data_IF_051618075204
#
_entry.id   IF_051618075204
#
_cell.length_a   1.000
_cell.length_b   1.000
_cell.length_c   1.000
_cell.angle_alpha   90.00
_cell.angle_beta   90.00
_cell.angle_gamma   90.00
#
_symmetry.space_group_name_H-M   'P 1'
#
loop_
_entity.id
_entity.type
_entity.pdbx_description
1 polymer ?
#
# COMPACT_ATOMS: atom_id res chain seq x y z
N UNK A 1 41.66 29.25 39.28
CA UNK A 1 40.48 28.97 38.50
C UNK A 1 39.41 28.05 39.29
N UNK A 2 38.22 28.79 39.42
CA UNK A 2 37.41 27.75 40.16
C UNK A 2 36.55 27.92 39.23
N UNK A 3 36.21 26.38 38.79
CA UNK A 3 34.98 25.72 37.92
C UNK A 3 33.42 25.59 38.97
N UNK A 4 32.84 27.03 38.41
CA UNK A 4 31.74 26.39 39.58
C UNK A 4 30.67 25.76 38.86
N UNK A 5 30.37 24.69 39.50
CA UNK A 5 29.97 23.30 39.27
C UNK A 5 28.07 23.80 38.88
N UNK A 6 28.02 23.90 37.57
CA UNK A 6 26.67 23.82 37.06
C UNK A 6 26.03 23.31 37.75
N UNK A 7 25.93 22.61 38.70
CA UNK A 7 24.74 21.77 39.96
C UNK A 7 24.69 21.79 41.06
N UNK A 8 24.75 22.83 41.31
CA UNK A 8 24.78 23.55 42.74
C UNK A 8 24.06 23.79 43.50
N UNK A 9 23.31 24.56 42.59
CA UNK A 9 21.49 24.97 42.65
C UNK A 9 20.73 23.88 43.33
N UNK A 10 20.02 23.83 44.52
CA UNK A 10 18.88 23.09 44.34
C UNK A 10 17.76 23.87 43.71
N UNK A 11 17.47 24.48 43.03
CA UNK A 11 15.77 25.26 42.48
C UNK A 11 16.26 24.91 41.17
N UNK A 12 18.02 24.67 40.42
CA UNK A 12 18.35 24.33 39.33
C UNK A 12 17.73 22.50 38.74
N UNK A 13 17.86 21.71 40.19
CA UNK A 13 18.04 20.76 40.59
C UNK A 13 16.52 20.39 40.09
N UNK A 14 15.47 21.10 41.09
CA UNK A 14 14.05 20.94 40.67
C UNK A 14 13.14 21.56 39.69
N UNK A 15 13.79 22.36 38.76
CA UNK A 15 13.31 22.40 37.48
C UNK A 15 13.94 21.07 36.81
N UNK A 16 15.11 20.77 36.50
CA UNK A 16 15.66 19.67 36.09
C UNK A 16 14.29 18.88 36.32
N UNK A 17 13.92 18.19 37.32
CA UNK A 17 13.22 17.35 37.70
C UNK A 17 11.81 17.15 36.90
N UNK A 18 11.28 18.43 37.23
CA UNK A 18 10.02 19.03 36.03
C UNK A 18 9.91 18.43 34.75
N UNK A 19 11.19 19.37 34.33
CA UNK A 19 11.54 19.02 32.69
C UNK A 19 11.29 17.48 32.57
N UNK A 20 12.30 16.57 33.12
CA UNK A 20 11.88 15.16 33.29
C UNK A 20 10.90 14.53 33.27
N UNK A 21 10.17 14.78 33.93
CA UNK A 21 8.51 14.20 34.27
C UNK A 21 7.67 14.93 33.22
N UNK A 22 8.05 16.26 32.87
CA UNK A 22 7.24 16.45 31.36
C UNK A 22 7.67 15.73 30.46
N UNK A 23 8.66 14.81 30.08
CA UNK A 23 9.95 14.73 28.85
C UNK A 23 8.92 13.46 29.05
N UNK A 24 8.83 12.47 30.33
CA UNK A 24 8.67 11.14 30.56
C UNK A 24 7.00 11.19 29.91
N UNK A 25 5.99 12.27 29.99
CA UNK A 25 4.47 12.47 29.94
C UNK A 25 4.43 12.88 28.56
N UNK A 26 5.27 13.17 27.76
CA UNK A 26 5.05 13.47 26.31
C UNK A 26 5.55 11.97 25.64
N UNK A 27 6.71 11.42 26.22
CA UNK A 27 7.11 10.18 25.70
C UNK A 27 5.80 9.06 25.88
N UNK A 28 5.33 8.92 26.74
CA UNK A 28 4.45 8.06 26.72
C UNK A 28 2.72 8.11 26.11
N UNK A 29 2.49 9.32 26.14
CA UNK A 29 1.57 9.97 25.22
C UNK A 29 1.87 9.60 23.20
N UNK A 30 3.05 10.30 23.22
CA UNK A 30 3.43 10.33 22.02
C UNK A 30 3.92 8.90 20.99
N UNK A 31 4.52 7.63 22.04
CA UNK A 31 4.27 6.60 21.44
C UNK A 31 2.82 6.27 21.12
N UNK A 32 2.23 6.05 21.82
CA UNK A 32 0.54 5.63 21.89
C UNK A 32 0.18 6.65 21.08
N UNK A 33 0.23 7.63 20.81
CA UNK A 33 -0.04 8.65 19.30
C UNK A 33 0.16 8.01 17.94
N UNK A 34 1.35 8.05 18.04
CA UNK A 34 2.13 7.96 16.54
C UNK A 34 1.49 6.19 16.33
N UNK A 35 1.81 5.06 17.09
CA UNK A 35 1.14 3.90 16.88
C UNK A 35 -0.52 3.72 16.39
N UNK A 36 -1.00 4.43 17.45
CA UNK A 36 -2.63 5.09 16.55
C UNK A 36 -2.89 5.71 15.56
N UNK A 37 -1.74 6.82 15.16
CA UNK A 37 -1.68 7.61 14.08
C UNK A 37 -1.29 6.61 12.55
N UNK A 38 -0.34 5.72 12.86
CA UNK A 38 -0.16 4.93 11.81
C UNK A 38 -1.05 4.01 11.20
N UNK A 39 -1.44 3.21 12.26
CA UNK A 39 -2.81 2.27 12.27
C UNK A 39 -3.78 3.18 11.47
N UNK A 40 -4.46 4.36 12.02
CA UNK A 40 -5.16 4.86 11.20
C UNK A 40 -5.13 5.42 9.83
N UNK A 41 -3.76 6.01 9.88
CA UNK A 41 -3.18 6.33 7.93
C UNK A 41 -3.17 4.78 7.15
N UNK A 42 -2.46 3.63 7.76
CA UNK A 42 -2.56 2.15 6.72
C UNK A 42 -3.93 2.13 6.56
N UNK A 43 -5.00 2.02 7.45
CA UNK A 43 -6.48 1.38 7.43
C UNK A 43 -6.86 2.72 6.62
N UNK A 44 -6.82 3.94 6.76
CA UNK A 44 -7.21 5.11 5.66
C UNK A 44 -6.71 4.70 4.40
N UNK A 45 -5.83 4.68 4.15
CA UNK A 45 -5.09 4.36 2.27
C UNK A 45 -5.62 2.92 2.19
N UNK A 46 -5.50 1.61 2.81
CA UNK A 46 -6.23 0.44 2.28
C UNK A 46 -7.45 0.85 2.11
N UNK A 47 -8.25 1.30 2.69
CA UNK A 47 -9.89 1.74 2.32
C UNK A 47 -10.18 2.53 1.32
N UNK A 48 -9.33 2.98 0.97
CA UNK A 48 -8.93 4.14 -0.32
C UNK A 48 -8.62 3.36 -1.67
N UNK A 49 -7.42 2.57 -1.37
CA UNK A 49 -7.12 1.83 -2.43
C UNK A 49 -8.23 1.02 -2.74
N UNK A 50 -8.90 0.02 -1.78
CA UNK A 50 -9.85 -0.76 -2.18
C UNK A 50 -10.94 -0.43 -2.98
N UNK A 51 -11.25 1.31 -2.62
CA UNK A 51 -12.73 1.77 -3.03
C UNK A 51 -12.51 1.93 -4.59
N UNK A 52 -11.04 2.61 -4.90
CA UNK A 52 -11.13 2.49 -6.16
C UNK A 52 -10.86 1.54 -7.45
N UNK A 53 -10.57 0.22 -6.37
CA UNK A 53 -10.30 -1.02 -7.08
C UNK A 53 -11.30 -1.65 -7.31
N UNK A 54 -12.58 -1.56 -6.51
CA UNK A 54 -13.65 -1.80 -6.72
C UNK A 54 -14.54 -0.82 -7.45
N UNK A 55 -14.11 0.34 -7.67
CA UNK A 55 -14.38 1.07 -9.37
C UNK A 55 -14.00 0.34 -10.35
N UNK A 56 -12.95 -0.11 -10.35
CA UNK A 56 -12.12 -0.60 -11.82
C UNK A 56 -12.63 -2.16 -11.84
N UNK A 57 -13.10 -2.82 -10.99
CA UNK A 57 -13.72 -4.42 -11.29
C UNK A 57 -15.03 -4.32 -11.40
N UNK A 58 -15.56 -3.28 -11.35
CA UNK A 58 -16.99 -3.42 -12.19
C UNK A 58 -16.74 -2.66 -13.77
N UNK A 59 -15.89 -1.97 -13.87
CA UNK A 59 -15.31 -1.77 -15.22
C UNK A 59 -14.62 -2.62 -16.17
N UNK A 60 -14.08 -3.62 -15.25
CA UNK A 60 -13.37 -4.95 -15.98
C UNK A 60 -14.77 -6.11 -16.01
N UNK A 61 -15.51 -6.29 -15.02
CA UNK A 61 -15.89 -7.37 -14.83
C UNK A 61 -17.40 -6.92 -16.32
N UNK A 62 -17.53 -5.89 -16.61
CA UNK A 62 -18.78 -5.02 -17.59
C UNK A 62 -18.11 -5.41 -19.01
N UNK A 63 -16.59 -5.59 -19.10
CA UNK A 63 -15.68 -6.11 -20.46
C UNK A 63 -15.59 -6.74 -21.20
N UNK A 64 -15.91 -7.80 -19.61
CA UNK A 64 -15.86 -9.65 -19.77
C UNK A 64 -17.21 -9.78 -19.68
N UNK A 65 -18.08 -9.21 -19.79
CA UNK A 65 -19.44 -9.81 -20.03
C UNK A 65 -20.21 -9.21 -21.38
N UNK A 66 -19.06 -8.22 -21.76
CA UNK A 66 -19.79 -7.14 -23.21
C UNK A 66 -19.78 -8.14 -24.30
N UNK A 67 -20.84 -8.87 -25.19
CA UNK A 67 -20.88 -9.33 -26.31
C UNK A 67 -19.68 -8.82 -27.18
N UNK A 68 -18.95 -9.49 -27.79
CA UNK A 68 -17.92 -8.77 -28.82
C UNK A 68 -18.29 -9.20 -30.46
N UNK A 69 -18.58 -8.55 -31.15
CA UNK A 69 -18.82 -8.76 -32.75
C UNK A 69 -17.20 -8.77 -33.77
N UNK A 70 -17.38 -9.48 -34.44
CA UNK A 70 -15.96 -8.98 -35.36
C UNK A 70 -15.25 -7.40 -35.44
N UNK A 71 -16.24 -6.46 -35.34
CA UNK A 71 -15.52 -4.93 -35.51
C UNK A 71 -14.81 -4.69 -33.80
N UNK A 72 -15.31 -5.90 -33.00
CA UNK A 72 -15.04 -4.75 -31.44
C UNK A 72 -13.68 -5.20 -31.31
N UNK A 73 -13.09 -4.04 -30.21
CA UNK A 73 -11.31 -4.20 -29.91
C UNK A 73 -11.04 -5.48 -29.37
N UNK A 74 -10.19 -6.74 -29.43
CA UNK A 74 -10.05 -7.59 -28.59
C UNK A 74 -10.32 -7.38 -27.14
N UNK A 75 -10.42 -8.41 -26.42
CA UNK A 75 -10.40 -8.25 -24.88
C UNK A 75 -9.35 -7.94 -23.84
N UNK A 76 -8.17 -8.14 -24.62
CA UNK A 76 -7.00 -7.72 -23.97
C UNK A 76 -6.56 -6.24 -24.42
N UNK A 77 -7.00 -5.81 -25.49
CA UNK A 77 -6.58 -4.43 -25.63
C UNK A 77 -7.63 -3.48 -24.89
N UNK A 78 -9.21 -3.95 -24.90
CA UNK A 78 -9.94 -3.55 -23.95
C UNK A 78 -9.72 -3.62 -22.29
N UNK A 79 -9.26 -4.32 -21.94
CA UNK A 79 -8.81 -4.39 -20.16
C UNK A 79 -7.55 -3.78 -20.18
N UNK A 80 -6.42 -3.68 -21.27
CA UNK A 80 -5.30 -2.95 -21.14
C UNK A 80 -6.03 -1.46 -21.17
N UNK A 81 -6.65 -0.68 -22.14
CA UNK A 81 -6.84 0.69 -22.02
C UNK A 81 -7.20 1.03 -20.77
N UNK A 82 -8.74 0.09 -20.04
CA UNK A 82 -9.07 0.27 -18.83
C UNK A 82 -8.00 0.38 -17.68
N UNK A 83 -6.96 -0.09 -17.37
CA UNK A 83 -6.20 -0.64 -16.63
C UNK A 83 -4.94 0.83 -16.98
N UNK A 84 -4.90 1.39 -17.61
CA UNK A 84 -3.82 2.44 -18.30
C UNK A 84 -4.82 3.49 -18.00
N UNK A 85 -5.98 4.36 -18.14
CA UNK A 85 -6.56 5.01 -17.54
C UNK A 85 -7.05 5.22 -16.35
N UNK A 86 -6.79 3.85 -15.50
CA UNK A 86 -7.01 3.66 -14.27
C UNK A 86 -5.91 4.18 -13.51
N UNK A 87 -4.58 4.09 -14.17
CA UNK A 87 -2.98 3.92 -13.70
C UNK A 87 -3.12 5.36 -13.66
N UNK A 88 -3.19 5.83 -14.95
CA UNK A 88 -2.96 7.59 -14.94
C UNK A 88 -4.03 8.55 -13.95
N UNK A 89 -4.84 8.10 -13.69
CA UNK A 89 -5.77 8.72 -12.23
C UNK A 89 -5.32 8.20 -11.38
N UNK A 90 -4.49 7.20 -10.93
CA UNK A 90 -4.27 6.88 -9.43
C UNK A 90 -2.63 6.25 -9.52
N UNK A 91 -2.05 7.41 -8.97
CA UNK A 91 -0.59 7.30 -8.64
C UNK A 91 -0.44 6.51 -7.56
N UNK A 92 -0.87 6.17 -6.88
CA UNK A 92 -0.66 5.55 -5.68
C UNK A 92 -0.43 4.08 -5.19
N UNK A 93 -0.69 3.37 -6.75
CA UNK A 93 -0.72 1.91 -7.14
C UNK A 93 0.12 1.65 -8.20
N UNK A 94 1.66 1.04 -7.69
CA UNK A 94 2.48 1.09 -8.26
C UNK A 94 2.62 0.18 -9.23
N UNK A 95 1.80 -1.12 -9.24
CA UNK A 95 1.57 -2.02 -10.38
C UNK A 95 0.41 -2.73 -9.73
N UNK A 96 -0.33 -3.47 -10.96
CA UNK A 96 -1.77 -3.77 -11.33
C UNK A 96 -1.27 -4.62 -12.39
N UNK A 97 -1.59 -6.11 -12.32
CA UNK A 97 -2.14 -7.13 -13.06
C UNK A 97 -3.77 -7.50 -12.90
N UNK A 98 -4.42 -7.88 -14.38
CA UNK A 98 -5.59 -8.93 -14.79
C UNK A 98 -4.98 -10.22 -15.20
N UNK A 99 -5.37 -11.05 -14.08
CA UNK A 99 -4.59 -12.48 -14.49
C UNK A 99 -6.38 -13.16 -14.84
N UNK A 100 -5.96 -14.52 -15.80
CA UNK A 100 -7.20 -15.17 -16.31
C UNK A 100 -7.29 -16.35 -15.44
N UNK A 101 -8.42 -16.84 -15.62
CA UNK A 101 -8.30 -18.42 -14.32
C UNK A 101 -7.53 -19.28 -15.06
N UNK A 102 -6.67 -19.18 -15.97
CA UNK A 102 -5.31 -20.32 -16.70
C UNK A 102 -4.17 -19.21 -16.11
N UNK A 103 -4.29 -18.93 -14.82
CA UNK A 103 -3.33 -18.12 -13.93
C UNK A 103 -2.27 -17.25 -15.31
N UNK A 104 -3.13 -16.99 -16.07
CA UNK A 104 -2.15 -15.85 -17.48
C UNK A 104 -1.95 -14.42 -17.14
N UNK A 105 -1.73 -13.82 -17.35
CA UNK A 105 -1.64 -11.86 -17.11
C UNK A 105 -2.11 -11.99 -19.06
N UNK A 106 -3.38 -11.12 -18.17
CA UNK A 106 -4.10 -10.55 -19.63
C UNK A 106 -3.94 -9.05 -20.01
N UNK A 107 -3.74 -8.36 -19.02
CA UNK A 107 -3.01 -6.88 -18.77
C UNK A 107 -2.39 -6.34 -17.77
N UNK A 108 -1.93 -5.37 -17.41
CA UNK A 108 -0.51 -4.96 -16.80
C UNK A 108 -0.41 -3.47 -16.45
N UNK A 109 -0.01 -2.61 -15.90
CA UNK A 109 0.18 -1.18 -15.45
C UNK A 109 1.35 -0.71 -16.20
N UNK A 110 0.92 -0.16 -17.36
CA UNK A 110 2.29 1.11 -18.52
C UNK A 110 3.29 1.23 -17.46
N UNK A 111 2.98 1.73 -16.14
CA UNK A 111 4.24 2.51 -15.26
C UNK A 111 4.63 1.27 -14.70
N UNK A 112 4.12 0.17 -14.58
CA UNK A 112 5.34 -1.50 -14.44
C UNK A 112 5.86 -2.15 -15.20
N UNK A 113 6.87 -2.99 -15.39
CA UNK A 113 7.01 -3.80 -16.61
C UNK A 113 5.73 -4.83 -17.04
N UNK A 114 5.72 -4.50 -18.36
CA UNK A 114 4.82 -4.92 -19.52
C UNK A 114 5.07 -6.34 -19.61
N UNK A 115 6.51 -6.88 -19.34
CA UNK A 115 6.96 -8.11 -19.62
C UNK A 115 6.09 -9.31 -19.12
N UNK A 116 5.57 -9.55 -18.02
CA UNK A 116 4.57 -10.27 -17.56
C UNK A 116 2.74 -10.74 -18.82
N UNK A 117 2.55 -9.61 -19.48
CA UNK A 117 1.78 -9.89 -20.49
C UNK A 117 1.73 -11.17 -20.89
N UNK A 118 0.90 -12.31 -21.24
CA UNK A 118 0.89 -13.35 -21.62
C UNK A 118 1.36 -14.71 -21.50
N UNK A 119 2.24 -13.99 -20.36
CA UNK A 119 2.80 -15.58 -19.81
C UNK A 119 2.00 -16.00 -18.19
N UNK A 120 2.49 -17.03 -17.95
CA UNK A 120 1.79 -17.50 -16.61
C UNK A 120 2.32 -16.89 -15.05
N UNK A 121 1.34 -16.63 -14.28
CA UNK A 121 2.14 -16.38 -13.29
C UNK A 121 2.65 -17.58 -12.07
N UNK A 122 3.79 -17.03 -11.67
CA UNK A 122 4.39 -18.19 -10.88
C UNK A 122 4.46 -17.86 -9.61
N UNK A 123 3.92 -16.99 -8.94
CA UNK A 123 3.65 -16.14 -7.93
C UNK A 123 2.95 -16.74 -6.51
N UNK A 124 3.62 -17.26 -5.87
CA UNK A 124 2.97 -18.13 -5.04
C UNK A 124 1.63 -17.74 -4.02
N UNK A 125 1.64 -16.03 -3.70
CA UNK A 125 0.16 -15.45 -3.18
C UNK A 125 -0.74 -15.93 -4.32
N UNK A 126 -0.76 -15.18 -5.62
CA UNK A 126 -1.68 -15.61 -6.53
C UNK A 126 -1.58 -17.01 -6.94
N UNK A 127 -1.13 -18.26 -6.89
CA UNK A 127 -1.58 -19.31 -6.92
C UNK A 127 -2.15 -19.78 -5.91
N UNK A 128 -2.36 -19.09 -4.82
CA UNK A 128 -2.94 -19.87 -3.95
C UNK A 128 -4.61 -19.57 -3.61
N UNK A 129 -4.53 -18.26 -4.35
CA UNK A 129 -6.09 -17.79 -4.75
C UNK A 129 -7.00 -18.62 -5.48
N UNK A 130 -5.70 -19.40 -6.34
CA UNK A 130 -6.87 -20.16 -7.45
C UNK A 130 -6.81 -21.60 -6.90
N UNK A 131 -5.97 -21.85 -5.85
CA UNK A 131 -6.07 -23.00 -5.31
C UNK A 131 -7.29 -23.15 -3.99
N UNK A 132 -6.79 -22.45 -3.02
CA UNK A 132 -8.22 -22.04 -2.38
C UNK A 132 -8.79 -21.56 -2.66
N UNK A 133 -9.09 -20.70 -3.47
CA UNK A 133 -10.25 -19.58 -3.24
C UNK A 133 -10.49 -18.42 -2.56
N UNK A 134 -9.67 -18.15 -1.55
CA UNK A 134 -9.25 -17.38 -0.95
C UNK A 134 -8.89 -15.95 -1.01
N UNK A 135 -9.48 -14.95 -0.75
CA UNK A 135 -8.82 -13.38 -1.21
C UNK A 135 -7.14 -13.20 -0.11
N UNK A 136 -6.22 -12.88 -1.11
CA UNK A 136 -5.19 -12.65 -0.34
C UNK A 136 -5.54 -11.39 0.51
N UNK A 137 -5.30 -11.26 1.76
CA UNK A 137 -5.12 -10.11 2.65
C UNK A 137 -4.62 -8.96 2.47
N UNK A 138 -4.47 -8.08 2.26
CA UNK A 138 -3.60 -6.95 2.28
C UNK A 138 -2.62 -7.13 3.43
N UNK A 139 -1.07 -7.22 2.89
CA UNK A 139 -0.08 -7.11 3.62
C UNK A 139 0.65 -5.95 3.76
N UNK A 140 0.95 -5.13 4.40
CA UNK A 140 1.95 -3.83 4.06
C UNK A 140 3.37 -4.49 4.08
N UNK A 141 3.51 -3.82 3.19
CA UNK A 141 5.21 -4.00 2.76
C UNK A 141 6.27 -3.28 2.93
N UNK A 142 6.57 -3.48 3.90
CA UNK A 142 7.71 -2.75 5.13
C UNK A 142 9.01 -3.06 4.20
N UNK A 143 9.00 -2.03 3.34
CA UNK A 143 10.97 -2.21 2.95
C UNK A 143 11.89 -2.40 4.20
N UNK A 144 12.44 -3.82 4.64
CA UNK A 144 12.73 -3.96 5.74
C UNK A 144 14.42 -2.99 5.32
N UNK A 145 14.58 -1.93 6.50
CA UNK A 145 15.42 -0.74 6.23
C UNK A 145 16.75 -1.62 5.39
N UNK A 146 17.02 -0.50 4.25
CA UNK A 146 17.99 -0.68 4.00
C UNK A 146 19.20 0.42 5.18
N UNK A 147 20.29 -0.42 5.79
CA UNK A 147 21.61 -0.13 6.26
C UNK A 147 22.03 0.19 6.02
N UNK A 148 21.66 1.94 6.45
CA UNK A 148 22.66 2.73 5.84
C UNK A 148 22.62 4.03 7.10
#
# INVERSE_FOLDING_TARGET
>A
MKEVGFFQSVRLKLILVYILLLLLGIQVIGVYFVDRLEEQLETNFTNSIEGQLNSLTYSLQNAFNTERGEDSLPLNNDLQSLINDFSDDNTDIGKLWVVDNNQKVLAATTTSDQSPIGKKVTDTAITKVFLFGEATEPKPWREEGTNN
#
